data_IF_140143012696
#
_entry.id   IF_140143012696
#
_cell.length_a   1.000
_cell.length_b   1.000
_cell.length_c   1.000
_cell.angle_alpha   90.00
_cell.angle_beta   90.00
_cell.angle_gamma   90.00
#
_symmetry.space_group_name_H-M   'P 1'
#
loop_
_entity.id
_entity.type
_entity.pdbx_description
1 polymer ?
#
# COMPACT_ATOMS: atom_id res chain seq x y z
N UNK A 1 -12.82 -4.56 -32.05
CA UNK A 1 -13.48 -4.62 -31.13
C UNK A 1 -12.28 -4.39 -29.86
N UNK A 2 -12.42 -2.75 -29.12
CA UNK A 2 -11.53 -2.90 -28.19
C UNK A 2 -11.24 -3.39 -26.96
N UNK A 3 -11.00 -4.28 -27.00
CA UNK A 3 -9.98 -4.80 -25.50
C UNK A 3 -9.72 -5.07 -24.78
N UNK A 4 -9.14 -3.74 -24.96
CA UNK A 4 -8.68 -2.62 -23.69
C UNK A 4 -9.78 -1.62 -22.60
N UNK A 5 -11.12 -2.14 -23.22
CA UNK A 5 -12.43 -1.34 -23.13
C UNK A 5 -13.11 -2.64 -22.07
N UNK A 6 -12.99 -3.60 -22.71
CA UNK A 6 -13.44 -4.99 -21.81
C UNK A 6 -12.44 -5.29 -20.70
N UNK A 7 -11.52 -5.57 -20.69
CA UNK A 7 -10.55 -5.39 -19.52
C UNK A 7 -10.35 -4.45 -18.60
N UNK A 8 -10.68 -3.14 -19.24
CA UNK A 8 -10.86 -2.74 -18.20
C UNK A 8 -12.20 -2.76 -17.36
N UNK A 9 -13.18 -3.17 -17.97
CA UNK A 9 -14.58 -3.08 -17.41
C UNK A 9 -14.83 -4.73 -16.38
N UNK A 10 -13.96 -4.98 -16.70
CA UNK A 10 -13.83 -6.10 -16.11
C UNK A 10 -12.80 -6.20 -14.72
N UNK A 11 -12.14 -5.91 -15.05
CA UNK A 11 -10.88 -5.23 -13.87
C UNK A 11 -11.45 -4.44 -13.04
N UNK A 12 -11.75 -2.86 -13.52
CA UNK A 12 -13.19 -2.30 -12.31
C UNK A 12 -14.25 -3.06 -10.95
N UNK A 13 -14.94 -3.97 -11.76
CA UNK A 13 -16.11 -4.90 -11.03
C UNK A 13 -15.03 -5.62 -10.26
N UNK A 14 -14.15 -6.32 -10.39
CA UNK A 14 -13.56 -7.28 -9.38
C UNK A 14 -12.63 -6.73 -8.33
N UNK A 15 -11.95 -5.22 -8.77
CA UNK A 15 -11.43 -4.44 -8.01
C UNK A 15 -12.34 -3.26 -7.04
N UNK A 16 -13.41 -2.99 -7.58
CA UNK A 16 -14.68 -2.10 -7.12
C UNK A 16 -14.59 -2.73 -5.63
N UNK A 17 -14.77 -3.69 -4.75
CA UNK A 17 -15.14 -4.49 -3.97
C UNK A 17 -13.86 -4.80 -2.92
N UNK A 18 -12.43 -4.47 -3.33
CA UNK A 18 -11.21 -4.36 -2.38
C UNK A 18 -10.68 -2.99 -2.27
N UNK A 19 -11.05 -2.12 -3.19
CA UNK A 19 -10.30 -0.48 -2.98
C UNK A 19 -11.34 0.56 -2.81
N UNK A 20 -11.39 1.13 -1.78
CA UNK A 20 -12.01 2.25 -1.18
C UNK A 20 -11.74 3.30 -1.63
N UNK A 21 -11.80 4.68 -2.34
CA UNK A 21 -11.57 5.25 -2.57
C UNK A 21 -11.38 6.56 -1.35
N UNK A 22 -10.52 7.17 -0.93
CA UNK A 22 -10.35 7.86 0.33
C UNK A 22 -11.08 9.33 0.52
N UNK A 23 -12.25 9.32 1.31
CA UNK A 23 -12.99 10.34 0.94
C UNK A 23 -13.11 11.14 2.72
N UNK A 24 -12.52 12.41 2.56
CA UNK A 24 -12.29 13.20 3.70
C UNK A 24 -13.84 13.76 4.48
N UNK A 25 -14.31 13.37 5.67
CA UNK A 25 -15.84 13.69 6.07
C UNK A 25 -15.86 14.69 6.92
N UNK A 26 -15.56 16.05 6.55
CA UNK A 26 -14.86 16.98 7.75
C UNK A 26 -13.76 16.75 8.34
N UNK A 27 -13.41 17.63 9.06
CA UNK A 27 -12.37 18.18 10.50
C UNK A 27 -12.48 17.19 11.28
N UNK A 28 -11.55 15.65 11.05
CA UNK A 28 -11.76 14.98 12.32
C UNK A 28 -9.83 15.25 13.13
N UNK A 29 -10.13 15.91 13.84
CA UNK A 29 -9.07 16.34 14.59
C UNK A 29 -8.30 15.37 15.46
N UNK A 30 -7.36 14.45 15.36
CA UNK A 30 -6.86 13.62 16.67
C UNK A 30 -5.93 14.72 17.43
N UNK A 31 -6.26 14.89 18.93
CA UNK A 31 -4.81 14.84 19.77
C UNK A 31 -3.65 14.28 19.23
N UNK A 32 -2.36 14.54 18.88
CA UNK A 32 -1.64 14.25 18.90
C UNK A 32 -0.35 14.66 19.66
N UNK A 33 0.43 13.47 20.40
CA UNK A 33 1.73 13.99 21.03
C UNK A 33 3.14 13.99 20.37
N UNK A 34 3.43 14.81 20.66
CA UNK A 34 4.70 15.39 19.76
C UNK A 34 5.84 14.30 20.30
N UNK A 35 6.28 14.15 21.51
CA UNK A 35 6.85 13.13 22.49
C UNK A 35 6.76 11.58 21.95
N UNK A 36 8.12 10.91 21.88
CA UNK A 36 8.11 10.04 21.32
C UNK A 36 7.96 9.01 22.39
N UNK A 37 7.10 8.10 22.30
CA UNK A 37 7.03 6.72 23.43
C UNK A 37 7.78 5.33 23.45
N UNK A 38 8.36 5.74 24.43
CA UNK A 38 9.77 4.53 24.14
C UNK A 38 9.00 3.29 24.24
N UNK A 39 9.27 2.15 23.01
CA UNK A 39 9.22 0.79 23.11
C UNK A 39 9.88 0.24 23.30
N UNK A 40 10.99 0.60 24.33
CA UNK A 40 11.80 -0.56 25.15
C UNK A 40 11.99 0.18 26.78
N UNK A 41 13.20 0.51 26.84
CA UNK A 41 12.18 1.51 28.35
C UNK A 41 12.27 2.38 28.46
N UNK A 42 11.30 2.02 29.50
CA UNK A 42 10.79 3.90 30.53
C UNK A 42 11.50 5.11 30.00
N UNK A 43 10.95 6.36 29.48
CA UNK A 43 11.82 7.32 29.84
C UNK A 43 11.46 8.22 30.44
N UNK A 44 11.71 9.13 31.05
CA UNK A 44 11.05 10.10 32.02
C UNK A 44 10.30 11.14 30.52
N UNK A 45 8.40 10.95 31.43
CA UNK A 45 7.38 12.45 30.63
C UNK A 45 8.12 13.59 30.74
N UNK A 46 8.60 14.39 29.71
CA UNK A 46 8.43 15.63 29.08
C UNK A 46 7.30 16.27 28.77
N UNK A 47 7.42 17.53 29.22
CA UNK A 47 6.03 18.29 29.02
C UNK A 47 5.67 17.89 27.69
N UNK A 48 4.33 17.44 27.63
CA UNK A 48 3.98 17.22 26.88
C UNK A 48 2.67 18.51 26.05
N UNK A 49 3.73 18.68 24.72
CA UNK A 49 2.66 19.61 24.06
C UNK A 49 1.80 18.59 23.06
N UNK A 50 0.22 19.25 22.81
CA UNK A 50 -0.73 18.59 22.19
C UNK A 50 -0.47 19.57 21.13
N UNK A 51 -0.38 18.28 20.04
CA UNK A 51 -0.69 19.12 18.58
C UNK A 51 -1.52 18.52 17.95
N UNK A 52 -2.76 19.07 17.17
CA UNK A 52 -3.36 18.53 16.12
C UNK A 52 -2.84 17.98 14.87
N UNK A 53 -3.36 16.96 15.03
CA UNK A 53 -2.87 15.96 13.39
C UNK A 53 -4.46 15.65 12.94
N UNK A 54 -4.37 15.59 11.70
CA UNK A 54 -5.57 15.19 10.43
C UNK A 54 -4.54 13.84 9.70
N UNK A 55 -5.59 12.86 10.83
CA UNK A 55 -4.82 11.24 9.77
C UNK A 55 -5.28 11.39 8.32
N UNK A 56 -6.04 11.99 7.75
CA UNK A 56 -6.81 11.99 6.33
C UNK A 56 -5.81 12.67 5.84
N UNK A 57 -5.36 14.11 6.00
CA UNK A 57 -3.67 14.88 5.60
C UNK A 57 -2.70 14.22 5.57
N UNK A 58 -2.15 13.62 6.51
CA UNK A 58 -1.16 12.90 7.31
C UNK A 58 -1.15 11.67 6.13
N UNK A 59 -2.50 11.22 5.79
CA UNK A 59 -1.72 9.82 5.46
C UNK A 59 -2.38 10.09 3.74
N UNK A 60 -3.27 10.79 3.38
CA UNK A 60 -3.46 11.29 2.14
C UNK A 60 -3.04 12.22 1.25
N UNK A 61 -1.98 12.78 1.02
CA UNK A 61 -1.43 13.93 0.38
C UNK A 61 -1.74 13.98 -0.96
N UNK A 62 -2.40 12.51 -1.56
CA UNK A 62 -2.72 13.30 -2.96
C UNK A 62 -4.09 12.22 -3.48
N UNK A 63 -5.28 12.94 -2.36
CA UNK A 63 -6.73 12.45 -2.43
C UNK A 63 -7.06 11.71 -3.86
N UNK A 64 -7.05 12.52 -4.81
CA UNK A 64 -7.22 11.71 -6.47
C UNK A 64 -6.55 10.70 -7.25
N UNK A 65 -5.29 10.51 -6.58
CA UNK A 65 -4.93 9.65 -6.74
C UNK A 65 -4.32 8.39 -5.65
N UNK A 66 -5.19 8.25 -4.64
CA UNK A 66 -4.90 7.81 -3.52
C UNK A 66 -5.77 6.47 -2.84
N UNK A 67 -5.45 5.55 -2.95
CA UNK A 67 -6.50 4.11 -2.54
C UNK A 67 -6.32 3.70 -1.31
N UNK A 68 -7.15 2.89 -0.82
CA UNK A 68 -6.99 2.01 0.39
C UNK A 68 -7.25 0.81 -0.04
N UNK A 69 -6.62 -0.02 0.03
CA UNK A 69 -5.98 -2.07 -0.47
C UNK A 69 -6.57 -2.71 0.69
N UNK A 70 -7.12 -3.65 1.10
CA UNK A 70 -6.77 -4.31 1.87
C UNK A 70 -5.67 -5.62 1.58
N UNK A 71 -4.66 -6.26 2.40
CA UNK A 71 -4.62 -7.24 2.29
C UNK A 71 -4.62 -8.43 2.87
N UNK A 72 -4.35 -9.53 1.96
CA UNK A 72 -4.73 -10.79 2.16
C UNK A 72 -3.20 -11.89 1.63
N UNK A 73 -3.46 -12.57 2.77
CA UNK A 73 -2.22 -13.52 2.82
C UNK A 73 -0.89 -12.74 3.33
N UNK A 74 -0.29 -14.15 3.44
CA UNK A 74 1.13 -13.93 4.11
C UNK A 74 2.06 -13.47 3.25
N UNK A 75 2.33 -13.62 2.25
CA UNK A 75 3.17 -13.20 0.92
C UNK A 75 4.23 -12.02 1.86
N UNK A 76 3.96 -11.25 2.26
CA UNK A 76 4.92 -9.89 2.72
C UNK A 76 4.89 -9.91 4.33
N UNK A 77 4.56 -10.71 5.03
CA UNK A 77 4.71 -10.62 6.37
C UNK A 77 6.15 -10.76 7.22
N UNK A 78 7.17 -10.57 6.54
CA UNK A 78 8.82 -10.21 6.65
C UNK A 78 9.06 -8.56 6.68
N UNK A 79 8.03 -8.26 5.67
CA UNK A 79 7.51 -6.52 5.50
C UNK A 79 6.62 -5.86 6.06
N UNK A 80 5.97 -6.76 7.02
CA UNK A 80 5.57 -6.19 8.18
C UNK A 80 3.95 -5.82 7.93
N UNK A 81 3.36 -6.72 6.53
CA UNK A 81 1.96 -6.46 6.09
C UNK A 81 1.16 -7.95 6.52
N UNK A 82 0.37 -7.39 7.41
CA UNK A 82 -0.11 -8.98 7.46
C UNK A 82 -1.91 -8.91 6.89
N UNK A 83 -2.39 -10.63 6.92
CA UNK A 83 -3.59 -10.58 6.65
C UNK A 83 -4.68 -9.78 6.78
N UNK A 84 -5.01 -8.98 6.38
CA UNK A 84 -6.07 -7.93 7.10
C UNK A 84 -5.95 -6.59 7.04
N UNK A 85 -4.71 -6.54 6.89
CA UNK A 85 -3.94 -4.56 6.90
C UNK A 85 -4.59 -4.09 5.94
N UNK A 86 -4.74 -2.80 6.23
CA UNK A 86 -5.22 -1.58 5.25
C UNK A 86 -3.70 -1.11 4.23
N UNK A 87 -4.02 -0.93 3.05
CA UNK A 87 -2.92 -0.07 2.59
C UNK A 87 -3.16 1.00 1.62
N UNK A 88 -2.66 2.09 2.33
CA UNK A 88 -2.62 3.27 1.09
C UNK A 88 -1.78 3.57 0.03
N UNK A 89 -2.26 3.26 -0.89
CA UNK A 89 -1.81 3.51 -1.83
C UNK A 89 -1.84 4.32 -2.77
N UNK A 90 -0.61 4.98 -3.13
CA UNK A 90 -0.75 6.06 -4.07
C UNK A 90 -0.78 5.87 -5.73
N UNK A 91 -1.27 6.37 -6.80
CA UNK A 91 -1.45 5.84 -7.97
C UNK A 91 -0.06 7.10 -8.92
N UNK A 92 -0.11 8.05 -8.21
CA UNK A 92 1.01 9.10 -9.27
C UNK A 92 2.32 9.12 -8.54
N UNK A 93 2.89 8.10 -8.00
CA UNK A 93 4.56 7.77 -7.71
C UNK A 93 4.77 7.15 -8.77
N UNK A 94 6.03 7.52 -8.66
CA UNK A 94 6.55 6.65 -9.85
C UNK A 94 7.32 5.36 -9.13
N UNK A 95 7.20 4.01 -9.68
CA UNK A 95 7.41 2.92 -8.78
C UNK A 95 9.43 3.38 -8.65
N UNK A 96 9.85 2.84 -7.85
CA UNK A 96 11.25 2.65 -7.23
C UNK A 96 12.01 1.31 -6.99
N UNK A 97 12.87 1.18 -6.94
CA UNK A 97 13.34 -0.38 -6.40
C UNK A 97 13.21 -0.38 -4.94
N UNK A 98 13.08 -1.23 -4.73
CA UNK A 98 12.81 -1.56 -2.92
C UNK A 98 11.25 -0.91 -2.46
N UNK A 99 10.18 -0.37 -3.23
CA UNK A 99 9.33 0.10 -3.25
C UNK A 99 8.08 -1.03 -2.93
N UNK A 100 7.37 -0.82 -2.16
CA UNK A 100 6.22 -1.60 -1.67
C UNK A 100 4.73 -1.49 -2.49
N UNK A 101 4.70 -2.27 -3.94
CA UNK A 101 3.90 -1.89 -4.65
C UNK A 101 2.33 -2.66 -4.66
N UNK A 102 1.59 -2.31 -5.83
CA UNK A 102 0.18 -3.29 -6.03
C UNK A 102 0.31 -3.63 -7.22
N UNK A 103 1.04 -4.51 -7.90
CA UNK A 103 0.59 -5.13 -9.22
C UNK A 103 0.01 -5.84 -9.74
N UNK A 104 -0.41 -5.81 -11.13
CA UNK A 104 -1.28 -6.54 -11.46
C UNK A 104 -0.67 -7.28 -12.67
N UNK A 105 -0.69 -8.94 -12.37
CA UNK A 105 -0.25 -9.84 -13.18
C UNK A 105 -1.61 -10.73 -13.99
N UNK A 106 -1.87 -10.87 -15.27
CA UNK A 106 -3.07 -11.51 -15.53
C UNK A 106 -4.20 -10.90 -15.09
N UNK A 107 -4.17 -9.71 -14.76
CA UNK A 107 -5.31 -8.92 -14.13
C UNK A 107 -5.63 -9.06 -12.88
N UNK A 108 -5.05 -10.06 -12.04
CA UNK A 108 -5.11 -10.45 -10.79
C UNK A 108 -3.56 -9.31 -9.97
N UNK A 109 -4.93 -8.92 -9.19
CA UNK A 109 -3.65 -8.09 -8.06
C UNK A 109 -2.91 -8.20 -7.27
N UNK A 110 -1.78 -8.52 -6.40
CA UNK A 110 -0.87 -8.33 -5.30
C UNK A 110 0.12 -7.33 -5.33
N UNK A 111 0.17 -7.99 -3.98
CA UNK A 111 1.57 -6.88 -2.77
C UNK A 111 2.72 -7.63 -3.24
N UNK A 112 3.98 -6.62 -3.62
CA UNK A 112 5.04 -7.45 -3.77
C UNK A 112 5.84 -6.04 -3.61
N UNK A 113 7.41 -6.73 -2.81
CA UNK A 113 8.37 -5.66 -3.45
C UNK A 113 9.10 -5.47 -4.95
N UNK A 114 9.12 -4.41 -5.40
CA UNK A 114 9.67 -3.88 -6.59
C UNK A 114 10.89 -4.34 -6.78
N UNK A 115 11.29 -4.95 -7.54
CA UNK A 115 13.22 -5.28 -7.99
C UNK A 115 13.45 -4.81 -9.23
N UNK A 116 14.21 -3.72 -9.80
CA UNK A 116 15.06 -3.97 -11.15
C UNK A 116 16.00 -4.25 -10.90
N UNK A 117 16.51 -5.06 -11.57
CA UNK A 117 17.93 -5.56 -12.06
C UNK A 117 18.10 -5.64 -13.14
N UNK A 118 19.38 -5.09 -13.67
CA UNK A 118 19.66 -4.91 -15.41
C UNK A 118 18.23 -4.96 -16.31
N UNK A 119 18.46 -5.16 -17.33
CA UNK A 119 16.67 -5.01 -18.24
C UNK A 119 15.31 -6.02 -17.66
N UNK A 120 15.54 -6.37 -16.50
CA UNK A 120 14.81 -7.40 -15.83
C UNK A 120 13.62 -6.63 -14.82
N UNK A 121 12.77 -7.05 -14.68
CA UNK A 121 12.02 -6.42 -14.09
C UNK A 121 11.59 -7.98 -12.53
N UNK A 122 11.34 -7.67 -11.33
CA UNK A 122 11.09 -8.70 -10.40
C UNK A 122 9.95 -7.99 -9.29
N UNK A 123 8.97 -9.41 -9.01
CA UNK A 123 8.26 -8.71 -7.81
C UNK A 123 8.58 -9.51 -6.63
N UNK A 124 9.21 -9.45 -6.04
CA UNK A 124 9.61 -10.47 -4.84
C UNK A 124 8.77 -9.78 -3.43
N UNK A 125 8.43 -11.37 -2.95
CA UNK A 125 7.75 -11.88 -2.24
C UNK A 125 8.95 -11.51 -0.43
N UNK A 126 7.72 -10.78 0.31
CA UNK A 126 8.97 -10.70 1.50
C UNK A 126 8.69 -12.00 2.69
N UNK A 127 8.72 -12.95 2.26
CA UNK A 127 8.14 -14.37 2.73
C UNK A 127 8.88 -15.45 2.18
N UNK A 128 9.83 -16.45 2.88
CA UNK A 128 10.47 -16.75 2.02
C UNK A 128 10.17 -18.53 1.62
N UNK A 129 8.67 -18.31 2.04
CA UNK A 129 7.82 -19.19 1.59
C UNK A 129 6.96 -19.21 0.22
N UNK A 130 7.38 -17.99 -0.30
CA UNK A 130 6.55 -17.51 -1.51
C UNK A 130 7.92 -17.08 -2.46
N UNK A 131 7.94 -17.51 -3.31
CA UNK A 131 8.82 -17.59 -4.81
C UNK A 131 8.45 -16.18 -5.49
N UNK A 132 9.62 -15.07 -5.80
CA UNK A 132 10.14 -14.13 -6.19
C UNK A 132 9.31 -14.27 -8.01
N UNK A 133 8.46 -13.20 -8.80
CA UNK A 133 8.07 -13.16 -9.88
C UNK A 133 9.16 -12.31 -10.63
N UNK A 134 9.69 -13.63 -11.87
CA UNK A 134 10.37 -12.81 -13.09
C UNK A 134 9.09 -12.11 -13.66
N UNK A 135 9.34 -10.89 -14.02
CA UNK A 135 7.74 -10.18 -15.23
C UNK A 135 8.62 -10.72 -16.00
N UNK A 136 7.83 -11.29 -16.99
CA UNK A 136 8.09 -11.26 -18.51
C UNK A 136 6.31 -10.66 -18.86
N UNK A 137 6.88 -10.14 -20.59
CA UNK A 137 6.03 -9.11 -21.38
C UNK A 137 4.42 -10.23 -21.36
N UNK A 138 4.78 -11.38 -21.79
CA UNK A 138 3.46 -12.19 -22.30
C UNK A 138 2.56 -12.39 -20.32
N UNK A 139 2.79 -12.01 -19.10
CA UNK A 139 2.04 -11.92 -18.29
C UNK A 139 1.62 -10.37 -18.18
N UNK A 140 1.19 -9.46 -19.05
CA UNK A 140 0.51 -8.19 -19.08
C UNK A 140 0.80 -7.60 -17.42
N UNK A 141 1.80 -7.48 -17.29
CA UNK A 141 2.10 -6.97 -15.96
C UNK A 141 2.23 -5.47 -15.84
N UNK A 142 1.35 -4.63 -15.14
CA UNK A 142 1.76 -3.26 -14.97
C UNK A 142 1.66 -2.99 -13.56
N UNK A 143 2.54 -1.62 -12.63
CA UNK A 143 2.27 -1.23 -11.29
C UNK A 143 0.96 -0.55 -11.25
N UNK A 144 0.26 -1.12 -10.23
CA UNK A 144 -0.78 -0.13 -10.39
C UNK A 144 -0.47 1.11 -9.15
N UNK A 145 -0.18 0.78 -8.57
CA UNK A 145 0.23 2.23 -6.95
C UNK A 145 1.17 1.63 -6.66
N UNK A 146 1.74 2.25 -5.93
CA UNK A 146 2.97 2.43 -4.04
C UNK A 146 2.55 2.37 -3.22
N UNK A 147 2.20 1.43 -2.53
CA UNK A 147 2.22 1.72 -1.06
C UNK A 147 3.08 2.49 -0.02
N UNK A 148 2.25 3.28 0.41
CA UNK A 148 2.96 4.32 1.42
C UNK A 148 2.81 4.35 2.89
N UNK A 149 1.98 3.95 3.23
CA UNK A 149 1.53 3.48 4.65
C UNK A 149 0.59 1.78 4.72
N UNK A 150 0.69 1.10 5.49
CA UNK A 150 0.42 -0.02 6.14
C UNK A 150 0.02 0.58 7.58
N UNK A 151 -1.53 0.27 7.77
CA UNK A 151 -2.76 0.38 9.01
C UNK A 151 -2.98 -0.94 9.60
N UNK A 152 -2.24 -1.63 10.73
CA UNK A 152 -2.51 -2.75 11.04
C UNK A 152 -3.18 -2.49 12.35
N UNK A 153 -4.43 -3.41 12.30
CA UNK A 153 -4.93 -3.63 13.58
C UNK A 153 -4.42 -4.84 14.72
N UNK A 154 -4.14 -3.92 15.82
CA UNK A 154 -3.50 -5.03 16.64
C UNK A 154 -4.76 -5.59 17.58
N UNK A 155 -6.15 -5.70 17.43
CA UNK A 155 -6.80 -6.10 18.70
C UNK A 155 -8.09 -6.49 17.61
#
# INVERSE_FOLDING_TARGET
INYLNIFSNIMSKKIENLIFKAESKGDQITPYFLDTVSAGFPSPATDYMENKLDLNEYLVQRPTATYIVKANGPSMTDAGILSGDLLIVDRSITPRNDNIVIASIFGDLTVKKLKKKDQSLFLISANSEYPSIQVKEEMECFIWGVVTYVIHKTT
#
